data_IF_766510834333
#
_entry.id   IF_766510834333
#
_cell.length_a   1.000
_cell.length_b   1.000
_cell.length_c   1.000
_cell.angle_alpha   90.00
_cell.angle_beta   90.00
_cell.angle_gamma   90.00
#
_symmetry.space_group_name_H-M   'P 1'
#
loop_
_entity.id
_entity.type
_entity.pdbx_description
1 polymer ?
#
# COMPACT_ATOMS: atom_id res chain seq x y z
N UNK A 1 11.03 -7.98 10.22
CA UNK A 1 11.53 -7.36 8.93
C UNK A 1 12.19 -8.31 7.98
N UNK A 2 11.50 -8.53 7.17
CA UNK A 2 11.78 -9.35 5.34
C UNK A 2 12.15 -8.46 4.29
N UNK A 3 13.63 -8.25 4.71
CA UNK A 3 14.15 -7.74 3.40
C UNK A 3 14.30 -8.83 2.47
N UNK A 4 13.78 -8.67 1.33
CA UNK A 4 13.96 -9.66 -0.14
C UNK A 4 15.10 -9.46 -0.62
N UNK A 5 16.44 -10.58 -0.04
CA UNK A 5 17.48 -10.65 -0.72
C UNK A 5 17.78 -12.09 -1.61
N UNK A 6 17.81 -11.52 -3.15
CA UNK A 6 17.80 -12.68 -4.52
C UNK A 6 19.08 -12.26 -4.95
N UNK A 7 19.72 -13.52 -5.03
CA UNK A 7 21.25 -13.13 -5.63
C UNK A 7 21.38 -14.65 -6.69
N UNK A 8 21.78 -14.40 -7.29
CA UNK A 8 22.42 -14.64 -8.64
C UNK A 8 23.64 -14.78 -9.27
N UNK A 9 23.87 -15.63 -9.77
CA UNK A 9 25.51 -16.17 -10.52
C UNK A 9 24.89 -16.08 -12.06
N UNK A 10 25.67 -15.13 -12.90
CA UNK A 10 25.23 -15.02 -14.50
C UNK A 10 26.85 -15.45 -14.50
N UNK A 11 27.21 -16.89 -15.58
CA UNK A 11 28.67 -17.14 -16.08
C UNK A 11 28.15 -16.86 -17.80
N UNK A 12 29.01 -15.98 -18.25
CA UNK A 12 29.34 -15.79 -19.16
C UNK A 12 30.72 -16.85 -20.18
N UNK A 13 30.33 -17.47 -20.65
CA UNK A 13 31.62 -18.21 -21.44
C UNK A 13 31.65 -18.66 -22.67
N UNK A 14 32.97 -18.46 -23.45
CA UNK A 14 32.88 -18.70 -25.27
C UNK A 14 32.31 -20.45 -25.34
N UNK A 15 32.62 -21.46 -24.19
CA UNK A 15 32.70 -22.71 -24.59
C UNK A 15 31.60 -23.13 -23.56
N UNK A 16 30.57 -23.80 -24.02
CA UNK A 16 29.83 -24.74 -23.05
C UNK A 16 30.58 -25.67 -22.01
N UNK A 17 31.61 -25.82 -22.08
CA UNK A 17 32.17 -26.98 -21.12
C UNK A 17 33.32 -26.15 -21.01
N UNK A 18 34.01 -25.87 -21.29
CA UNK A 18 35.78 -25.53 -20.31
C UNK A 18 35.19 -24.08 -20.33
N UNK A 19 35.74 -23.34 -19.08
CA UNK A 19 36.15 -22.02 -18.88
C UNK A 19 37.52 -21.78 -18.88
N UNK A 20 37.63 -20.56 -19.84
CA UNK A 20 38.84 -19.59 -20.30
C UNK A 20 39.30 -18.32 -19.16
N UNK A 21 40.36 -17.78 -19.33
CA UNK A 21 40.61 -16.68 -18.81
C UNK A 21 39.52 -15.40 -19.64
N UNK A 22 39.44 -15.76 -21.01
CA UNK A 22 38.43 -14.54 -21.35
C UNK A 22 37.34 -14.31 -20.60
N UNK A 23 36.76 -15.77 -19.77
CA UNK A 23 35.29 -15.94 -19.67
C UNK A 23 35.05 -15.11 -18.25
N UNK A 24 33.66 -14.56 -18.37
CA UNK A 24 33.24 -13.82 -16.89
C UNK A 24 32.44 -14.07 -16.07
N UNK A 25 32.62 -14.20 -14.69
CA UNK A 25 31.40 -14.38 -14.22
C UNK A 25 31.01 -12.86 -13.25
N UNK A 26 29.64 -12.79 -13.50
CA UNK A 26 28.98 -11.79 -12.43
C UNK A 26 27.82 -12.18 -11.34
N UNK A 27 28.20 -11.93 -10.20
CA UNK A 27 27.10 -12.16 -8.80
C UNK A 27 26.23 -10.86 -8.78
N UNK A 28 25.39 -11.00 -9.08
CA UNK A 28 23.85 -10.22 -9.16
C UNK A 28 23.15 -10.42 -7.88
N UNK A 29 23.60 -9.59 -7.06
CA UNK A 29 22.64 -8.95 -5.70
C UNK A 29 21.26 -7.96 -5.87
N UNK A 30 20.20 -8.11 -5.77
CA UNK A 30 19.25 -7.23 -5.40
C UNK A 30 18.43 -7.69 -4.48
N UNK A 31 18.22 -6.40 -3.55
CA UNK A 31 18.01 -6.65 -2.14
C UNK A 31 16.30 -5.37 -2.85
N UNK A 32 15.39 -5.79 -2.02
CA UNK A 32 14.02 -4.95 -2.17
C UNK A 32 13.48 -5.03 -0.73
N UNK A 33 13.44 -3.51 -0.81
CA UNK A 33 12.58 -3.10 0.55
C UNK A 33 10.97 -3.27 0.59
N UNK A 34 10.61 -4.59 1.12
CA UNK A 34 9.48 -5.14 1.80
C UNK A 34 8.66 -4.60 3.07
N UNK A 35 9.42 -3.51 3.73
CA UNK A 35 8.92 -2.94 4.88
C UNK A 35 7.76 -2.02 4.71
N UNK A 36 6.89 -1.68 5.50
CA UNK A 36 5.82 -1.35 5.73
C UNK A 36 5.89 0.12 5.78
N UNK A 37 5.24 0.71 5.00
CA UNK A 37 5.27 2.82 5.01
C UNK A 37 3.90 2.97 5.91
N UNK A 38 4.05 4.09 6.36
CA UNK A 38 2.78 4.74 6.73
C UNK A 38 2.50 5.71 6.01
N UNK A 39 1.44 5.91 5.51
CA UNK A 39 1.16 7.28 5.02
C UNK A 39 0.01 7.73 5.42
N UNK A 40 0.16 9.38 5.69
CA UNK A 40 -0.96 9.91 6.15
C UNK A 40 -1.68 11.20 5.46
N UNK A 41 -3.02 10.95 5.05
CA UNK A 41 -3.44 11.93 3.88
C UNK A 41 -3.60 13.31 4.63
N UNK A 42 -3.16 14.89 3.99
CA UNK A 42 -3.45 15.99 4.24
C UNK A 42 -1.88 16.53 4.93
N UNK A 43 -0.85 15.76 5.00
CA UNK A 43 0.61 16.83 5.23
C UNK A 43 1.20 17.06 3.64
N UNK A 44 2.04 17.92 3.34
CA UNK A 44 2.46 18.76 2.30
C UNK A 44 3.66 18.59 3.00
N UNK A 45 4.28 17.43 1.99
CA UNK A 45 6.25 16.71 2.22
C UNK A 45 6.87 18.28 1.81
N UNK A 46 7.64 18.51 2.72
CA UNK A 46 9.07 19.95 2.52
C UNK A 46 9.89 18.86 2.32
N UNK A 47 10.54 18.89 1.28
CA UNK A 47 11.68 18.28 0.68
C UNK A 47 13.07 18.82 1.10
N UNK A 48 13.50 17.79 1.77
CA UNK A 48 14.50 18.27 2.16
C UNK A 48 15.75 18.59 0.77
N UNK A 49 16.93 18.88 1.07
CA UNK A 49 17.65 19.56 -0.17
C UNK A 49 18.36 17.57 -0.71
N UNK A 50 18.75 17.47 -1.83
CA UNK A 50 19.12 16.65 -2.60
C UNK A 50 19.72 16.02 -1.91
N UNK A 51 20.22 14.57 -1.30
CA UNK A 51 21.22 13.98 -1.00
C UNK A 51 21.18 12.62 -1.92
N UNK A 52 22.66 12.88 -2.73
CA UNK A 52 22.62 11.90 -3.61
C UNK A 52 23.23 10.59 -2.79
N UNK A 53 22.93 10.00 -2.39
CA UNK A 53 23.14 8.32 -1.89
C UNK A 53 23.15 7.54 -3.33
N UNK A 54 24.18 6.83 -3.78
CA UNK A 54 24.25 6.13 -4.59
C UNK A 54 24.07 4.51 -4.02
N UNK A 55 22.77 3.95 -4.08
CA UNK A 55 22.49 2.89 -3.80
C UNK A 55 21.63 2.09 -4.07
N UNK A 56 22.40 1.15 -4.79
CA UNK A 56 21.79 -0.01 -5.92
C UNK A 56 20.30 -0.66 -5.99
N UNK A 57 19.98 -0.23 -5.18
CA UNK A 57 18.47 -1.04 -4.22
C UNK A 57 17.13 0.10 -5.53
N UNK A 58 16.48 0.29 -5.90
CA UNK A 58 15.40 0.61 -5.99
C UNK A 58 14.14 0.75 -4.76
N UNK A 59 14.89 2.33 -4.42
CA UNK A 59 13.76 2.99 -3.67
C UNK A 59 12.31 2.24 -3.68
N UNK A 60 11.44 1.43 -2.57
CA UNK A 60 9.52 1.62 -2.87
C UNK A 60 9.43 2.99 -3.01
N UNK A 61 8.76 3.27 -4.16
CA UNK A 61 7.97 4.52 -4.70
C UNK A 61 7.37 5.10 -3.67
N UNK A 62 7.12 6.53 -3.17
CA UNK A 62 6.16 6.56 -2.52
C UNK A 62 4.52 6.97 -2.62
N UNK A 63 3.85 6.09 -1.83
CA UNK A 63 2.31 5.82 -2.03
C UNK A 63 1.80 7.41 -2.26
N UNK A 64 0.71 7.49 -2.64
CA UNK A 64 -0.48 8.72 -3.00
C UNK A 64 -1.55 8.44 -2.20
N UNK A 65 -2.22 8.84 -1.48
CA UNK A 65 -3.84 8.70 -1.53
C UNK A 65 -3.94 10.35 -2.13
N UNK A 66 -5.50 9.47 -2.72
CA UNK A 66 -6.49 10.69 -3.35
C UNK A 66 -8.03 10.40 -3.14
N UNK A 67 -8.52 11.35 -3.19
CA UNK A 67 -10.15 10.77 -2.77
C UNK A 67 -10.95 11.51 -3.91
N UNK A 68 -11.87 10.83 -4.84
CA UNK A 68 -12.02 10.82 -6.01
C UNK A 68 -13.68 10.81 -6.08
N UNK A 69 -14.50 11.96 -6.84
CA UNK A 69 -16.14 11.64 -7.18
C UNK A 69 -16.39 10.71 -8.13
N UNK A 70 -17.46 10.52 -7.85
CA UNK A 70 -17.63 10.09 -9.02
C UNK A 70 -17.36 10.14 -11.04
N UNK A 71 -16.84 11.56 -10.96
CA UNK A 71 -16.35 11.89 -12.39
C UNK A 71 -14.95 11.31 -12.43
N UNK A 72 -13.99 11.06 -11.07
CA UNK A 72 -12.57 10.80 -11.42
C UNK A 72 -12.16 11.84 -10.94
N UNK A 73 -12.50 12.97 -10.82
CA UNK A 73 -11.85 14.20 -10.53
C UNK A 73 -11.34 14.05 -8.57
N UNK A 74 -10.49 14.69 -7.99
CA UNK A 74 -9.59 14.84 -6.73
C UNK A 74 -11.27 15.59 -5.89
N UNK A 75 -11.38 15.90 -4.61
CA UNK A 75 -12.43 16.90 -4.16
C UNK A 75 -11.92 17.20 -3.14
N UNK A 76 -11.94 18.23 -2.73
CA UNK A 76 -11.83 19.28 -1.65
C UNK A 76 -12.70 19.53 -0.87
N UNK A 77 -13.77 19.37 -1.14
CA UNK A 77 -15.59 19.39 -0.15
C UNK A 77 -16.13 18.49 -0.38
N UNK A 78 -16.78 18.07 0.36
CA UNK A 78 -18.01 16.71 -0.25
C UNK A 78 -19.09 16.70 1.40
N UNK A 79 -20.13 15.95 0.39
CA UNK A 79 -21.43 16.31 1.26
C UNK A 79 -21.35 14.33 2.10
N UNK A 80 -22.09 14.75 3.20
CA UNK A 80 -22.37 13.50 3.69
C UNK A 80 -23.40 12.67 2.91
N UNK A 81 -22.88 11.30 2.58
CA UNK A 81 -23.79 10.16 1.41
C UNK A 81 -22.96 10.59 0.28
N UNK A 82 -22.05 11.37 0.16
CA UNK A 82 -21.62 11.47 -1.57
C UNK A 82 -20.63 10.28 -2.09
N UNK A 83 -21.12 9.86 -3.28
CA UNK A 83 -20.07 8.45 -3.15
C UNK A 83 -18.65 9.16 -3.70
N UNK A 84 -17.92 8.38 -3.41
CA UNK A 84 -16.41 8.86 -3.20
C UNK A 84 -15.68 7.88 -3.48
N UNK A 85 -14.61 7.52 -4.25
CA UNK A 85 -13.40 5.96 -4.45
C UNK A 85 -12.11 7.08 -3.96
N UNK A 86 -11.80 6.09 -2.73
CA UNK A 86 -10.87 6.42 -1.77
C UNK A 86 -9.20 5.27 -3.11
N UNK A 87 -8.97 5.74 -3.39
CA UNK A 87 -7.63 5.69 -4.22
C UNK A 87 -5.88 5.74 -3.64
N UNK A 88 -5.24 4.40 -3.35
CA UNK A 88 -3.84 4.16 -3.21
C UNK A 88 -3.08 3.72 -4.43
N UNK A 89 -2.05 4.76 -4.75
CA UNK A 89 -1.56 4.49 -6.05
C UNK A 89 -0.13 4.52 -5.85
N UNK A 90 0.80 4.04 -6.34
CA UNK A 90 2.14 4.26 -6.84
C UNK A 90 2.54 4.55 -8.12
N UNK A 91 3.78 5.13 -8.70
CA UNK A 91 4.19 5.04 -9.98
C UNK A 91 3.97 4.01 -10.69
N UNK A 92 3.60 4.32 -12.23
CA UNK A 92 4.00 3.37 -13.08
C UNK A 92 5.14 2.37 -13.43
N UNK A 93 5.39 1.37 -13.64
CA UNK A 93 6.84 0.82 -14.27
C UNK A 93 7.73 0.75 -12.94
N UNK A 94 7.01 0.20 -11.88
CA UNK A 94 7.49 -0.10 -10.72
C UNK A 94 7.55 -1.93 -10.04
N UNK A 95 8.71 -2.49 -9.75
CA UNK A 95 8.62 -3.62 -9.98
C UNK A 95 7.58 -4.58 -8.55
N UNK A 96 7.08 -3.01 -7.82
CA UNK A 96 5.78 -3.77 -6.65
C UNK A 96 4.65 -3.51 -6.95
N UNK A 97 4.42 -4.42 -5.93
CA UNK A 97 2.62 -4.08 -5.36
C UNK A 97 2.79 -3.66 -4.41
N UNK A 98 1.22 -3.00 -4.07
CA UNK A 98 1.08 -2.37 -2.76
C UNK A 98 -0.19 -3.18 -2.27
N UNK A 99 -0.36 -3.21 -1.00
CA UNK A 99 -1.20 -3.39 0.17
C UNK A 99 -1.83 -2.99 0.92
N UNK A 100 -2.73 -2.35 1.73
CA UNK A 100 -3.50 -1.48 2.65
C UNK A 100 -3.78 -2.36 3.95
N UNK A 101 -3.06 -1.74 5.33
CA UNK A 101 -3.75 -2.31 6.22
C UNK A 101 -3.54 -1.28 7.30
N UNK A 102 -4.50 -1.72 8.55
CA UNK A 102 -4.17 -0.83 10.06
C UNK A 102 -4.31 1.11 9.43
N UNK A 103 -5.47 0.95 8.54
CA UNK A 103 -6.35 2.22 7.95
C UNK A 103 -7.29 2.30 9.01
N UNK A 104 -7.16 3.48 9.52
CA UNK A 104 -7.52 4.78 10.33
C UNK A 104 -8.33 5.95 9.57
N UNK A 105 -9.43 6.30 10.03
CA UNK A 105 -9.94 7.99 9.97
C UNK A 105 -9.96 8.70 11.15
N UNK A 106 -9.45 9.55 11.20
CA UNK A 106 -9.45 10.41 11.90
C UNK A 106 -10.37 11.62 12.31
N UNK A 107 -10.59 12.60 13.25
CA UNK A 107 -10.58 13.72 13.20
C UNK A 107 -9.74 14.49 13.19
N UNK A 108 -10.37 15.44 12.17
CA UNK A 108 -9.31 16.69 12.16
C UNK A 108 -9.10 17.56 13.71
N UNK A 109 -10.26 17.95 13.86
CA UNK A 109 -10.24 18.58 15.25
C UNK A 109 -10.90 18.00 16.53
N UNK A 110 -10.63 16.72 16.47
CA UNK A 110 -10.97 16.28 17.97
C UNK A 110 -9.78 15.06 18.10
N UNK A 111 -9.83 14.01 19.24
CA UNK A 111 -8.75 12.75 19.26
C UNK A 111 -9.99 11.40 18.55
N UNK A 112 -10.71 11.83 18.14
CA UNK A 112 -11.94 10.72 17.65
C UNK A 112 -11.05 9.79 16.53
N UNK A 113 -11.17 8.66 16.29
CA UNK A 113 -10.68 7.54 15.17
C UNK A 113 -11.52 6.90 15.45
N UNK A 114 -11.65 6.21 13.90
CA UNK A 114 -12.38 4.66 13.52
C UNK A 114 -11.71 4.39 12.76
N UNK A 115 -11.18 2.74 12.89
CA UNK A 115 -10.56 1.87 12.24
C UNK A 115 -11.54 1.44 10.63
N UNK A 116 -10.67 1.65 9.66
CA UNK A 116 -11.33 1.02 8.10
C UNK A 116 -10.92 -0.15 7.85
N UNK A 117 -9.94 -0.56 7.88
CA UNK A 117 -9.24 -1.47 7.33
C UNK A 117 -8.11 -2.02 8.68
N UNK A 118 -8.41 -3.34 8.90
CA UNK A 118 -7.74 -3.94 9.97
C UNK A 118 -6.21 -3.74 9.99
N UNK A 119 -5.74 -5.08 10.34
CA UNK A 119 -3.98 -5.53 10.24
C UNK A 119 -4.03 -6.38 9.63
N UNK A 120 -4.96 -7.26 8.85
CA UNK A 120 -5.16 -8.06 8.18
C UNK A 120 -5.26 -7.83 7.04
N UNK A 121 -5.92 -6.22 6.35
CA UNK A 121 -6.53 -6.05 5.31
C UNK A 121 -7.78 -6.21 5.12
N UNK A 122 -8.57 -6.37 6.47
CA UNK A 122 -10.10 -6.38 5.97
C UNK A 122 -10.63 -5.22 6.39
N UNK A 123 -11.94 -4.63 6.05
CA UNK A 123 -12.76 -4.01 6.17
C UNK A 123 -13.20 -4.06 7.89
N UNK A 124 -13.18 -3.26 8.62
CA UNK A 124 -14.14 -3.26 9.79
C UNK A 124 -15.32 -3.57 10.27
N UNK A 125 -15.97 -2.03 9.67
CA UNK A 125 -17.04 -2.04 8.99
C UNK A 125 -17.57 -2.25 7.21
N UNK A 126 -17.51 -2.95 6.96
CA UNK A 126 -17.92 -3.23 5.34
C UNK A 126 -19.18 -2.15 4.88
N UNK A 127 -20.05 -2.22 5.91
CA UNK A 127 -20.80 -0.88 5.21
C UNK A 127 -20.54 0.55 5.79
N UNK A 128 -19.49 0.62 6.19
CA UNK A 128 -19.35 2.09 5.99
C UNK A 128 -18.09 2.10 5.13
N UNK A 129 -16.96 1.37 5.04
CA UNK A 129 -15.78 1.67 4.40
C UNK A 129 -15.62 -0.08 3.52
N UNK A 130 -15.86 0.05 2.50
CA UNK A 130 -15.38 -1.18 1.64
C UNK A 130 -14.28 -1.81 1.94
N UNK A 131 -13.94 -3.06 1.51
CA UNK A 131 -12.26 -3.83 1.17
C UNK A 131 -11.62 -2.89 -0.02
N UNK A 132 -11.01 -3.11 0.09
CA UNK A 132 -9.61 -2.41 -1.21
C UNK A 132 -9.26 -3.37 -2.47
N UNK A 133 -10.25 -3.02 -3.71
CA UNK A 133 -9.64 -3.79 -4.68
C UNK A 133 -8.33 -3.54 -5.42
N UNK A 134 -7.64 -4.12 -6.02
CA UNK A 134 -6.41 -3.88 -6.71
C UNK A 134 -6.95 -3.65 -8.02
N UNK A 135 -6.51 -2.14 -8.81
CA UNK A 135 -6.41 -1.96 -9.75
C UNK A 135 -4.85 -1.39 -10.51
N UNK A 136 -4.44 -2.46 -11.03
CA UNK A 136 -3.08 -2.11 -11.82
C UNK A 136 -2.15 -1.90 -10.98
N UNK A 137 -1.56 -0.36 -10.69
CA UNK A 137 -0.81 -0.16 -9.74
C UNK A 137 -1.30 0.69 -8.07
N UNK A 138 -2.57 0.46 -8.25
CA UNK A 138 -3.39 1.54 -7.30
C UNK A 138 -4.51 -0.02 -6.27
N UNK A 139 -4.61 0.45 -5.55
CA UNK A 139 -5.98 0.05 -4.30
C UNK A 139 -7.02 1.19 -4.75
N UNK A 140 -8.21 0.38 -4.79
CA UNK A 140 -9.32 1.45 -4.87
C UNK A 140 -10.43 0.55 -4.05
N UNK A 141 -11.14 2.30 -3.37
CA UNK A 141 -12.15 1.35 -2.79
C UNK A 141 -13.63 2.49 -2.54
N UNK A 142 -14.72 2.12 -3.36
CA UNK A 142 -15.63 3.03 -3.07
C UNK A 142 -16.86 3.15 -1.77
N UNK A 143 -16.50 4.24 -1.32
CA UNK A 143 -17.50 3.98 0.20
C UNK A 143 -18.15 5.47 -0.07
N UNK A 144 -19.61 6.04 0.86
CA UNK A 144 -19.83 7.04 1.06
C UNK A 144 -19.36 7.95 2.15
N UNK A 145 -19.35 9.04 1.65
CA UNK A 145 -19.04 10.25 2.48
C UNK A 145 -19.60 10.01 3.89
N UNK A 146 -18.38 9.53 4.59
CA UNK A 146 -18.80 10.01 6.62
C UNK A 146 -18.03 11.39 6.99
N UNK A 147 -18.30 11.36 8.42
CA UNK A 147 -18.12 12.48 9.25
C UNK A 147 -18.20 12.06 10.64
N UNK A 148 -17.07 12.59 11.08
CA UNK A 148 -17.43 12.64 12.93
C UNK A 148 -18.81 13.57 13.62
N UNK A 149 -19.17 13.15 14.72
CA UNK A 149 -20.11 13.79 15.40
C UNK A 149 -19.35 15.34 15.97
N UNK A 150 -18.35 15.23 15.46
CA UNK A 150 -17.41 16.60 16.92
C UNK A 150 -16.88 17.33 15.70
N UNK A 151 -16.48 16.57 14.11
CA UNK A 151 -15.75 17.00 13.28
C UNK A 151 -15.86 17.23 11.90
N UNK A 152 -15.86 18.27 11.09
CA UNK A 152 -16.39 19.04 9.84
C UNK A 152 -15.23 18.20 8.79
N UNK A 153 -14.13 17.57 9.24
CA UNK A 153 -13.19 17.16 8.83
C UNK A 153 -12.70 15.95 8.99
N UNK A 154 -12.24 14.77 8.01
CA UNK A 154 -11.51 13.45 8.04
C UNK A 154 -10.32 13.62 7.66
N UNK A 155 -9.36 13.26 7.98
CA UNK A 155 -8.09 12.31 7.98
C UNK A 155 -7.90 11.19 7.71
N UNK A 156 -7.25 10.31 6.75
CA UNK A 156 -7.38 9.05 6.37
C UNK A 156 -6.08 8.74 6.62
N UNK A 157 -5.47 7.91 7.78
CA UNK A 157 -3.90 7.22 7.52
C UNK A 157 -3.68 5.87 7.43
N UNK A 158 -3.17 5.43 6.54
CA UNK A 158 -2.91 3.65 6.14
C UNK A 158 -0.96 3.40 6.10
N UNK A 159 -1.25 2.62 6.58
CA UNK A 159 -0.11 1.47 6.44
C UNK A 159 -0.01 1.04 5.05
N UNK A 160 0.63 0.87 4.07
CA UNK A 160 1.26 0.39 3.09
C UNK A 160 2.16 0.07 2.90
N UNK A 161 2.10 -1.74 2.76
CA UNK A 161 3.42 -2.98 2.58
C UNK A 161 3.19 -2.81 1.20
N UNK A 162 4.91 -3.56 0.85
CA UNK A 162 5.27 -3.77 -0.89
C UNK A 162 5.25 -5.20 -0.81
N UNK A 163 4.91 -5.31 -1.52
CA UNK A 163 4.98 -6.93 -2.48
C UNK A 163 6.06 -6.80 -3.79
N UNK A 164 6.71 -7.53 -3.93
CA UNK A 164 7.57 -8.12 -5.30
C UNK A 164 6.12 -8.80 -5.97
N UNK A 165 6.20 -8.23 -7.55
CA UNK A 165 4.99 -8.54 -7.98
C UNK A 165 3.63 -8.44 -7.19
N UNK A 166 2.27 -8.67 -7.65
CA UNK A 166 0.88 -8.64 -7.03
C UNK A 166 0.92 -9.09 -5.99
N UNK A 167 0.33 -8.16 -5.12
CA UNK A 167 0.12 -8.61 -3.36
C UNK A 167 -0.39 -9.99 -3.84
N UNK A 168 -0.38 -10.81 -2.24
CA UNK A 168 -1.52 -12.05 -2.44
C UNK A 168 -2.49 -11.72 -2.18
N UNK A 169 -3.76 -12.02 -2.44
CA UNK A 169 -4.85 -11.58 -2.13
C UNK A 169 -5.20 -11.77 -0.11
N UNK A 170 -5.88 -10.93 0.27
CA UNK A 170 -6.34 -11.08 1.59
C UNK A 170 -6.71 -12.72 1.93
N UNK A 171 -6.71 -13.38 2.76
CA UNK A 171 -7.08 -14.68 3.23
C UNK A 171 -7.99 -13.80 4.14
N UNK A 172 -9.92 -14.42 3.41
CA UNK A 172 -10.71 -14.24 4.21
C UNK A 172 -10.64 -15.25 5.03
N UNK A 173 -10.33 -14.68 6.39
CA UNK A 173 -10.68 -15.50 7.53
C UNK A 173 -12.42 -15.92 7.76
N UNK A 174 -12.86 -16.89 7.27
CA UNK A 174 -14.30 -17.16 7.41
C UNK A 174 -14.66 -17.41 9.12
N UNK A 175 -14.91 -16.04 9.45
CA UNK A 175 -15.20 -16.05 11.30
C UNK A 175 -15.88 -17.97 11.32
N UNK A 176 -15.54 -18.49 11.99
CA UNK A 176 -16.38 -19.40 12.56
C UNK A 176 -17.08 -18.91 13.16
N UNK A 177 -18.37 -19.16 13.08
CA UNK A 177 -19.47 -18.60 14.43
C UNK A 177 -19.19 -19.94 14.84
N UNK A 178 -18.51 -19.88 16.40
CA UNK A 178 -19.48 -20.58 17.57
C UNK A 178 -20.59 -20.21 17.71
N UNK A 179 -21.44 -20.96 17.60
CA UNK A 179 -23.11 -21.09 18.07
C UNK A 179 -22.55 -21.80 19.39
N UNK A 180 -22.84 -20.47 20.42
CA UNK A 180 -23.18 -21.06 22.00
C UNK A 180 -24.26 -21.43 21.63
N UNK A 181 -24.54 -23.06 21.90
CA UNK A 181 -25.85 -23.62 22.40
C UNK A 181 -25.87 -23.23 23.83
N UNK A 182 -26.87 -23.01 24.31
CA UNK A 182 -27.67 -22.61 25.46
C UNK A 182 -27.67 -24.24 26.15
N UNK A 183 -27.26 -24.77 27.27
CA UNK A 183 -27.72 -25.73 28.06
C UNK A 183 -28.65 -25.37 28.70
#
# INVERSE_FOLDING_TARGET
>A
MQSGVYTNTVVVQRHSVVMTKTDKIYKVRCTYDTSSKNITFGMMPIRDPDMISITSAPEAPAPRISILNSRGSEVETVRIGDQLTFKIEIPDKTPYGIFARSCVAMAKDSRSTFPIIDDEGCPVDPTIFPRFTPEGNALVSSYEAFRFTESYGVIFQCNVKYCLGPCPPVRTQSRKYRRFSPS
#
